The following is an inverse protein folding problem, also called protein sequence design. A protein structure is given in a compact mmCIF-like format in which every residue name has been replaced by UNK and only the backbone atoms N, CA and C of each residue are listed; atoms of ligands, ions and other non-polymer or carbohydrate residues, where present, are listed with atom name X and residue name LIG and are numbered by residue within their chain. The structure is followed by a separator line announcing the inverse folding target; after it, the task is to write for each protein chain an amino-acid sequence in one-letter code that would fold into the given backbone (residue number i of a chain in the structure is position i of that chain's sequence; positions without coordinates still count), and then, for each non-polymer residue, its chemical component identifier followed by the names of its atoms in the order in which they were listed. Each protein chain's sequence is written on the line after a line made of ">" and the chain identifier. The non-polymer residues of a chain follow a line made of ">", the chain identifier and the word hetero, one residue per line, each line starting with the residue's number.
data_IF_329544440597
#
_entry.id   IF_329544440597
#
_cell.length_a   1.000
_cell.length_b   1.000
_cell.length_c   1.000
_cell.angle_alpha   90.00
_cell.angle_beta   90.00
_cell.angle_gamma   90.00
#
_symmetry.space_group_name_H-M   'P 1'
#
loop_
_entity.id
_entity.type
_entity.pdbx_description
1 polymer ?
#
# COMPACT_ATOMS: atom_id res chain seq x y z
N UNK A 1 32.26 -13.27 4.23
CA UNK A 1 30.89 -11.90 4.66
C UNK A 1 30.70 -11.49 3.01
N UNK A 2 31.68 -10.29 2.60
CA UNK A 2 31.93 -10.26 1.22
C UNK A 2 31.02 -11.15 0.41
N UNK A 3 31.77 -12.12 0.11
CA UNK A 3 30.94 -13.27 -0.99
C UNK A 3 29.77 -13.36 -1.01
N UNK A 4 29.72 -13.75 0.24
CA UNK A 4 28.16 -13.56 0.89
C UNK A 4 27.30 -12.51 0.08
N UNK A 5 27.18 -11.34 0.73
CA UNK A 5 26.76 -10.27 0.28
C UNK A 5 27.10 -9.79 -1.18
N UNK A 6 27.74 -10.24 -1.88
CA UNK A 6 27.82 -10.51 -3.44
C UNK A 6 26.72 -10.87 -3.61
N UNK A 7 26.66 -12.47 -3.49
CA UNK A 7 26.28 -13.55 -3.72
C UNK A 7 24.13 -13.57 -3.57
N UNK A 8 24.38 -12.70 -2.76
CA UNK A 8 22.81 -11.91 -2.36
C UNK A 8 22.06 -10.77 -3.36
N UNK A 9 23.15 -10.25 -3.50
CA UNK A 9 23.12 -9.33 -4.65
C UNK A 9 22.50 -9.76 -5.76
N UNK A 10 23.59 -10.56 -6.17
CA UNK A 10 23.47 -11.31 -7.50
C UNK A 10 22.54 -12.46 -7.52
N UNK A 11 21.31 -12.63 -6.53
CA UNK A 11 20.72 -13.50 -6.28
C UNK A 11 19.16 -12.73 -6.43
N UNK A 12 19.03 -11.39 -5.99
CA UNK A 12 18.31 -10.36 -5.73
C UNK A 12 18.29 -9.77 -7.35
N UNK A 13 18.94 -9.88 -8.07
CA UNK A 13 18.94 -8.80 -9.79
C UNK A 13 18.73 -10.71 -10.45
N UNK A 14 18.87 -11.55 -10.40
CA UNK A 14 18.34 -12.70 -11.35
C UNK A 14 17.04 -13.21 -10.96
N UNK A 15 16.55 -13.06 -10.23
CA UNK A 15 15.07 -13.54 -9.66
C UNK A 15 14.05 -11.94 -9.19
N UNK A 16 14.05 -11.97 -10.12
CA UNK A 16 12.69 -11.05 -10.95
C UNK A 16 11.09 -11.50 -10.56
N UNK A 17 10.65 -11.87 -9.42
CA UNK A 17 9.32 -12.43 -9.11
C UNK A 17 8.85 -10.38 -8.63
N UNK A 18 7.08 -10.92 -9.38
CA UNK A 18 6.95 -9.22 -8.75
C UNK A 18 6.88 -9.56 -7.01
N UNK A 19 6.63 -8.83 -6.48
CA UNK A 19 7.07 -8.38 -5.18
C UNK A 19 8.39 -8.46 -4.25
N UNK A 20 9.13 -8.41 -5.16
CA UNK A 20 10.61 -8.59 -4.45
C UNK A 20 10.96 -7.43 -3.71
N UNK A 21 12.54 -7.35 -2.79
CA UNK A 21 13.15 -6.55 -2.55
C UNK A 21 13.79 -5.33 -3.33
N UNK A 22 12.86 -4.41 -3.19
CA UNK A 22 12.92 -2.40 -4.05
C UNK A 22 14.03 -2.48 -4.18
N UNK A 23 14.23 -2.16 -5.77
CA UNK A 23 15.22 -1.63 -6.53
C UNK A 23 16.41 -1.15 -6.19
N UNK A 24 16.00 0.04 -4.70
CA UNK A 24 16.90 0.75 -4.41
C UNK A 24 17.87 0.07 -2.64
N UNK A 25 17.39 -1.18 -2.03
CA UNK A 25 17.64 -1.62 -1.21
C UNK A 25 19.26 -1.96 -1.29
N UNK A 26 19.70 -2.20 -2.62
CA UNK A 26 21.27 -2.39 -2.79
C UNK A 26 21.83 -1.19 -2.57
N UNK A 27 21.28 -0.05 -3.16
CA UNK A 27 22.21 1.27 -2.60
C UNK A 27 22.22 1.56 -1.22
N UNK A 28 20.76 1.30 -0.70
CA UNK A 28 20.79 1.73 1.18
C UNK A 28 22.29 0.57 1.69
N UNK A 29 22.13 -0.69 0.85
CA UNK A 29 23.29 -1.24 1.38
C UNK A 29 24.97 -0.57 1.65
N UNK A 30 24.60 -0.19 0.09
CA UNK A 30 26.23 0.00 0.04
C UNK A 30 26.38 1.68 0.34
N UNK A 31 25.52 2.38 0.66
CA UNK A 31 25.45 3.36 0.85
C UNK A 31 25.79 3.25 2.82
N UNK A 32 25.20 2.49 3.28
CA UNK A 32 25.51 2.12 4.92
C UNK A 32 27.05 1.37 4.77
N UNK A 33 27.55 0.77 3.84
CA UNK A 33 28.65 -0.17 4.28
C UNK A 33 29.95 1.47 4.13
N UNK A 34 29.83 2.29 2.88
CA UNK A 34 30.18 3.34 2.72
C UNK A 34 30.39 4.46 4.04
N UNK A 35 29.24 4.30 4.79
CA UNK A 35 28.88 4.99 6.00
C UNK A 35 30.00 4.64 7.38
N UNK A 36 29.82 3.12 7.01
CA UNK A 36 30.90 2.86 8.35
C UNK A 36 32.16 2.38 7.99
N UNK A 37 32.75 2.68 6.62
CA UNK A 37 34.31 2.31 6.68
C UNK A 37 34.72 3.71 7.06
N UNK A 38 33.81 4.88 6.09
CA UNK A 38 34.08 6.14 6.63
C UNK A 38 34.01 6.49 8.20
N UNK A 39 33.14 6.33 8.80
CA UNK A 39 32.70 6.46 10.01
C UNK A 39 34.15 5.98 11.14
N UNK A 40 34.63 4.51 10.37
CA UNK A 40 35.24 3.52 11.10
C UNK A 40 37.11 4.30 10.98
N UNK A 41 36.83 4.71 9.60
CA UNK A 41 38.41 6.04 9.21
C UNK A 41 38.70 6.80 9.78
N UNK A 42 37.32 7.88 10.15
CA UNK A 42 37.65 9.03 10.73
C UNK A 42 38.08 8.87 12.40
N UNK A 43 36.91 8.39 13.08
CA UNK A 43 36.84 7.73 14.15
C UNK A 43 37.79 7.17 15.03
N UNK A 44 38.53 5.75 14.17
CA UNK A 44 39.94 5.13 14.51
C UNK A 44 40.88 5.08 13.98
N UNK A 45 41.19 5.50 12.42
CA UNK A 45 42.31 5.66 12.12
C UNK A 45 43.10 7.35 11.77
N UNK A 46 42.29 8.23 11.53
CA UNK A 46 42.80 9.61 11.45
C UNK A 46 42.83 9.60 13.41
N UNK A 47 42.84 8.89 14.01
CA UNK A 47 42.97 9.16 15.95
C UNK A 47 44.39 8.19 15.20
N UNK A 48 44.61 7.37 15.18
CA UNK A 48 46.38 6.78 14.63
C UNK A 48 47.12 7.55 13.30
N UNK A 49 46.57 8.14 12.90
CA UNK A 49 47.75 9.41 11.92
C UNK A 49 48.30 9.60 12.28
N UNK A 50 49.07 10.20 13.79
CA UNK A 50 50.09 10.34 14.65
C UNK A 50 51.08 9.51 14.44
N UNK A 51 51.06 8.28 14.79
CA UNK A 51 51.48 7.36 15.03
C UNK A 51 52.30 6.32 14.52
N UNK A 52 52.14 5.86 12.60
CA UNK A 52 52.51 4.97 12.07
C UNK A 52 52.65 5.14 10.79
N UNK A 53 53.58 4.17 10.13
CA UNK A 53 53.93 4.27 8.63
C UNK A 53 52.65 3.59 7.93
N UNK A 54 52.20 2.69 8.08
CA UNK A 54 50.75 2.44 8.11
C UNK A 54 50.09 3.24 7.16
N UNK A 55 50.15 5.05 7.12
CA UNK A 55 49.36 5.58 5.89
C UNK A 55 49.21 5.52 4.58
N UNK A 56 50.36 4.87 4.22
CA UNK A 56 50.49 4.72 2.68
C UNK A 56 49.48 3.64 2.31
N UNK A 57 49.33 2.66 3.20
CA UNK A 57 48.45 1.48 3.39
C UNK A 57 46.96 1.77 3.43
N UNK A 58 46.80 2.92 4.58
CA UNK A 58 45.43 3.05 4.86
C UNK A 58 44.91 4.04 3.48
N UNK A 59 45.45 4.81 3.06
CA UNK A 59 44.99 5.58 1.88
C UNK A 59 45.09 4.41 0.32
N UNK A 60 45.64 3.86 0.23
CA UNK A 60 45.53 2.55 -1.14
C UNK A 60 44.51 2.39 -0.71
N UNK A 61 44.15 1.55 0.36
CA UNK A 61 42.52 1.00 0.56
C UNK A 61 41.55 1.39 0.47
N UNK A 62 41.20 2.77 1.02
CA UNK A 62 40.39 3.74 0.96
C UNK A 62 40.54 4.32 -0.72
N UNK A 63 41.84 4.32 -1.17
CA UNK A 63 41.59 4.80 -3.15
C UNK A 63 41.10 3.30 -3.62
N UNK A 64 41.36 1.70 -3.11
CA UNK A 64 40.56 0.69 -3.74
C UNK A 64 39.50 0.75 -3.95
N UNK A 65 38.79 0.63 -2.40
CA UNK A 65 37.65 0.80 -2.38
C UNK A 65 36.27 2.14 -2.68
N UNK A 66 36.83 3.04 -3.04
CA UNK A 66 36.44 4.31 -3.60
C UNK A 66 36.55 4.01 -5.30
N UNK A 67 37.24 3.37 -5.86
CA UNK A 67 37.65 2.81 -7.14
C UNK A 67 36.68 1.85 -7.84
N UNK A 68 36.84 0.84 -6.64
CA UNK A 68 35.95 -0.25 -6.99
C UNK A 68 34.46 0.32 -6.91
N UNK A 69 33.96 1.06 -6.11
CA UNK A 69 32.59 1.61 -5.48
C UNK A 69 32.70 2.31 -7.62
N UNK A 70 32.92 3.04 -7.78
CA UNK A 70 33.18 4.01 -8.61
C UNK A 70 33.04 2.69 -9.85
N UNK A 71 33.94 1.67 -10.46
CA UNK A 71 33.60 0.80 -11.04
C UNK A 71 32.60 -0.23 -11.05
N UNK A 72 31.73 -0.18 -9.64
CA UNK A 72 30.33 -0.99 -9.92
C UNK A 72 29.48 0.20 -10.47
N UNK A 73 29.39 1.14 -9.92
CA UNK A 73 28.55 2.40 -10.47
C UNK A 73 28.54 2.16 -12.22
N UNK A 74 29.94 3.02 -12.28
CA UNK A 74 30.31 2.88 -13.77
C UNK A 74 29.58 1.70 -14.83
N UNK A 75 29.99 0.17 -14.04
CA UNK A 75 29.43 -1.01 -14.53
C UNK A 75 27.80 -1.42 -14.64
N UNK A 76 27.36 -0.40 -13.82
CA UNK A 76 25.86 -0.50 -13.78
C UNK A 76 25.62 -1.61 -13.10
N UNK A 77 26.16 -2.46 -12.60
CA UNK A 77 26.06 -3.48 -11.88
C UNK A 77 25.33 -2.62 -10.34
N UNK A 78 25.58 -1.82 -9.71
CA UNK A 78 24.89 -0.55 -9.03
C UNK A 78 24.93 0.03 -9.11
N UNK A 79 23.34 0.52 -9.26
CA UNK A 79 22.88 1.84 -10.02
C UNK A 79 23.06 3.06 -9.33
N UNK A 80 23.56 3.83 -9.60
CA UNK A 80 23.72 5.20 -9.29
C UNK A 80 22.44 6.02 -9.00
N UNK A 81 21.87 6.94 -8.37
CA UNK A 81 20.98 7.79 -7.98
C UNK A 81 21.45 8.36 -9.23
N UNK A 82 20.68 8.06 -10.55
CA UNK A 82 19.94 9.17 -11.67
C UNK A 82 19.33 9.44 -11.82
N UNK A 83 18.71 10.50 -12.80
CA UNK A 83 16.99 10.73 -13.34
C UNK A 83 16.90 9.36 -13.84
N UNK A 84 17.39 8.86 -14.65
CA UNK A 84 16.74 7.42 -15.02
C UNK A 84 16.00 6.16 -13.88
N UNK A 85 16.41 6.72 -12.78
CA UNK A 85 15.52 5.53 -11.41
C UNK A 85 14.20 6.89 -11.36
N UNK A 86 13.44 6.10 -12.23
CA UNK A 86 11.85 6.46 -11.78
C UNK A 86 11.45 7.14 -10.57
N UNK A 87 11.10 8.15 -10.09
CA UNK A 87 10.72 8.29 -8.66
C UNK A 87 9.23 7.62 -8.51
N UNK A 88 9.13 5.69 -8.33
CA UNK A 88 7.63 5.59 -7.72
C UNK A 88 6.66 6.28 -7.38
N UNK A 89 5.72 6.66 -8.28
CA UNK A 89 4.50 7.69 -7.32
C UNK A 89 3.59 7.04 -7.52
N UNK A 90 2.42 6.55 -6.33
CA UNK A 90 1.17 6.29 -6.54
C UNK A 90 0.37 6.95 -7.14
N UNK A 91 -0.80 6.97 -8.31
CA UNK A 91 -1.77 8.10 -8.99
C UNK A 91 -2.89 7.20 -8.91
N UNK A 92 -4.08 6.85 -7.99
CA UNK A 92 -5.52 6.55 -7.79
C UNK A 92 -6.31 7.10 -7.41
N UNK A 93 -7.31 7.02 -8.41
CA UNK A 93 -8.63 7.88 -8.12
C UNK A 93 -9.60 7.01 -7.44
N UNK A 94 -9.81 7.44 -6.17
CA UNK A 94 -10.34 6.84 -5.03
C UNK A 94 -12.04 7.67 -4.90
N UNK A 95 -12.66 6.33 -5.20
CA UNK A 95 -13.98 6.85 -4.96
C UNK A 95 -14.66 5.79 -3.49
N UNK A 96 -14.77 7.41 -2.51
CA UNK A 96 -15.07 6.00 -1.10
C UNK A 96 -16.53 6.54 -1.01
N UNK A 97 -16.96 5.54 -0.69
CA UNK A 97 -18.26 5.14 -0.32
C UNK A 97 -18.28 4.78 1.13
N UNK A 98 -17.52 4.79 2.21
CA UNK A 98 -17.76 3.90 3.31
C UNK A 98 -18.61 5.01 4.38
N UNK A 99 -18.54 6.22 4.07
CA UNK A 99 -19.59 7.29 4.63
C UNK A 99 -21.35 7.19 4.24
N UNK A 100 -21.33 6.07 3.14
CA UNK A 100 -22.74 6.59 2.50
C UNK A 100 -23.72 5.28 3.30
N UNK A 101 -24.16 5.24 4.84
CA UNK A 101 -25.25 4.97 5.45
C UNK A 101 -26.40 5.13 5.12
N UNK A 102 -26.91 6.41 4.48
CA UNK A 102 -28.51 5.94 4.09
C UNK A 102 -28.68 6.82 2.66
N UNK A 103 -27.62 6.24 1.32
CA UNK A 103 -28.24 6.07 -0.04
C UNK A 103 -28.72 8.09 -0.43
N UNK A 104 -28.70 8.79 0.01
CA UNK A 104 -28.91 10.14 -0.30
C UNK A 104 -27.27 11.00 -0.12
N UNK A 105 -26.39 10.53 0.33
CA UNK A 105 -25.42 11.17 0.29
C UNK A 105 -24.59 10.68 -0.71
N UNK A 106 -23.43 11.38 -1.61
CA UNK A 106 -23.17 11.41 -2.63
C UNK A 106 -21.62 10.76 -2.48
N UNK A 107 -20.52 9.67 -3.25
CA UNK A 107 -19.81 9.30 -2.87
C UNK A 107 -18.34 10.42 -2.77
N UNK A 108 -17.35 10.47 -1.96
CA UNK A 108 -16.87 11.04 -2.07
C UNK A 108 -15.64 10.29 -3.15
N UNK A 109 -15.19 11.71 -4.21
CA UNK A 109 -14.47 11.36 -5.10
C UNK A 109 -13.36 12.05 -5.93
N UNK A 110 -12.20 11.56 -5.35
CA UNK A 110 -10.37 12.44 -5.40
C UNK A 110 -9.34 11.62 -5.76
N UNK A 111 -8.53 12.34 -6.70
CA UNK A 111 -7.30 11.40 -6.68
C UNK A 111 -6.35 11.44 -5.59
N UNK A 112 -5.87 10.29 -5.20
CA UNK A 112 -4.79 10.22 -4.73
C UNK A 112 -3.52 10.33 -5.06
N UNK A 113 -2.37 11.32 -4.32
CA UNK A 113 -0.77 11.28 -4.86
C UNK A 113 -0.18 10.36 -3.88
N UNK A 114 0.27 9.84 -3.88
CA UNK A 114 1.61 9.51 -2.57
C UNK A 114 2.56 8.17 -2.82
N UNK A 115 3.57 8.16 -2.21
CA UNK A 115 4.09 7.62 -2.63
C UNK A 115 5.06 6.83 -1.08
N UNK A 116 5.47 5.46 -1.25
CA UNK A 116 6.39 4.48 -0.53
C UNK A 116 7.78 4.93 -0.16
N UNK A 117 8.25 5.72 -0.63
CA UNK A 117 9.48 6.70 -0.63
C UNK A 117 9.50 7.56 0.46
N UNK A 118 10.57 7.09 1.55
CA UNK A 118 10.79 8.91 2.21
C UNK A 118 10.36 10.48 1.65
N UNK A 119 10.15 11.35 2.12
CA UNK A 119 10.10 12.06 1.39
C UNK A 119 8.85 12.92 1.40
N UNK A 120 8.96 14.29 1.27
CA UNK A 120 7.56 15.10 0.27
C UNK A 120 7.31 14.74 -0.99
N UNK A 121 6.16 14.98 -1.89
CA UNK A 121 5.97 14.90 -3.22
C UNK A 121 6.13 16.67 -3.54
N UNK A 122 7.14 17.50 -3.12
CA UNK A 122 6.92 18.61 -3.68
C UNK A 122 7.34 18.91 -5.45
N UNK A 123 8.34 18.18 -5.38
CA UNK A 123 8.74 18.22 -7.15
C UNK A 123 7.67 18.03 -7.75
N UNK A 124 7.09 16.70 -8.01
CA UNK A 124 5.77 16.14 -8.51
C UNK A 124 4.81 16.86 -8.31
N UNK A 125 4.71 18.19 -7.47
CA UNK A 125 3.60 18.76 -7.55
C UNK A 125 4.05 20.20 -8.14
N UNK A 126 5.13 20.22 -8.23
CA UNK A 126 5.53 21.38 -9.24
C UNK A 126 4.55 21.42 -10.81
N UNK A 127 4.54 20.50 -11.38
CA UNK A 127 4.22 20.27 -12.42
C UNK A 127 2.53 19.93 -12.33
N UNK A 128 1.98 19.67 -11.44
CA UNK A 128 0.57 19.52 -10.83
C UNK A 128 -0.47 20.92 -10.48
N UNK A 129 0.59 21.83 -10.28
CA UNK A 129 -0.34 23.28 -9.61
C UNK A 129 -1.65 23.65 -9.92
N UNK A 130 -1.75 23.50 -11.06
CA UNK A 130 -3.17 23.51 -11.58
C UNK A 130 -3.95 22.71 -11.41
N UNK A 131 -3.90 21.48 -10.81
CA UNK A 131 -4.68 20.26 -10.21
C UNK A 131 -4.99 20.34 -8.29
N UNK A 132 -5.02 21.26 -7.98
CA UNK A 132 -5.29 21.77 -6.72
C UNK A 132 -5.09 20.91 -5.31
N UNK A 133 -3.83 20.23 -5.63
CA UNK A 133 -3.54 18.99 -4.49
C UNK A 133 -3.30 20.05 -3.13
N UNK A 134 -3.68 19.31 -2.03
CA UNK A 134 -3.42 19.44 -0.76
C UNK A 134 -2.84 18.67 -0.49
N UNK A 135 -1.77 18.63 0.30
CA UNK A 135 -0.58 17.89 0.90
C UNK A 135 -1.07 17.51 2.44
N UNK A 136 -1.05 16.51 2.75
CA UNK A 136 -0.57 16.46 4.67
C UNK A 136 -0.16 14.78 5.38
N UNK A 137 0.43 14.77 6.60
CA UNK A 137 0.16 13.49 6.90
C UNK A 137 -0.94 13.63 8.00
N UNK A 138 -1.96 14.13 7.61
CA UNK A 138 -3.33 14.05 8.04
C UNK A 138 -4.06 13.80 7.19
N UNK A 139 -3.48 13.46 5.96
CA UNK A 139 -4.54 12.98 4.82
C UNK A 139 -4.36 11.73 4.73
N UNK A 140 -4.60 10.84 5.89
CA UNK A 140 -4.91 9.10 5.82
C UNK A 140 -5.45 8.59 5.02
N UNK A 141 -5.32 8.02 3.89
CA UNK A 141 -6.56 7.11 2.91
C UNK A 141 -5.96 5.73 3.59
N UNK A 142 -6.56 4.69 3.91
CA UNK A 142 -6.55 3.26 4.02
C UNK A 142 -7.02 2.77 2.73
N UNK A 143 -6.23 1.94 2.17
CA UNK A 143 -6.12 1.42 0.70
C UNK A 143 -6.79 -0.39 1.12
N UNK A 144 -6.69 -0.34 2.35
CA UNK A 144 -7.53 -1.74 2.95
C UNK A 144 -6.36 -3.00 2.99
N UNK A 145 -5.63 -3.15 3.78
CA UNK A 145 -4.97 -2.37 5.03
C UNK A 145 -3.53 -1.78 5.10
N UNK A 146 -3.31 -0.50 3.96
CA UNK A 146 -2.58 -0.22 3.85
C UNK A 146 -2.87 1.41 4.09
N UNK A 147 -2.16 2.16 5.11
CA UNK A 147 -2.29 3.16 5.35
C UNK A 147 -1.38 4.20 4.42
N UNK A 148 -1.48 5.12 3.66
CA UNK A 148 -0.79 6.26 3.67
C UNK A 148 -0.43 7.10 4.86
N UNK A 149 1.07 6.98 5.46
CA UNK A 149 1.00 8.34 5.74
C UNK A 149 1.45 9.75 6.03
N UNK A 150 1.95 10.00 4.26
CA UNK A 150 1.68 11.23 3.91
C UNK A 150 1.56 10.93 2.67
N UNK A 151 0.47 11.51 2.46
CA UNK A 151 -0.26 11.82 0.66
C UNK A 151 -0.84 13.03 0.10
N UNK A 152 -1.17 13.29 -0.54
CA UNK A 152 -1.52 13.98 -1.65
C UNK A 152 -3.23 14.26 -1.93
N UNK A 153 -4.09 14.76 -1.78
CA UNK A 153 -5.35 14.43 -2.71
C UNK A 153 -6.11 15.87 -3.62
N UNK A 154 -6.52 15.74 -4.55
CA UNK A 154 -7.34 16.53 -4.97
C UNK A 154 -8.78 16.10 -5.49
N UNK A 155 -9.80 17.08 -5.13
CA UNK A 155 -11.04 17.09 -5.59
C UNK A 155 -11.59 17.20 -6.62
N UNK A 156 -10.37 18.27 -7.40
CA UNK A 156 -10.76 19.03 -9.12
C UNK A 156 -11.37 17.65 -9.75
N UNK A 157 -12.47 18.53 -10.25
CA UNK A 157 -13.34 17.47 -11.07
C UNK A 157 -13.79 16.21 -10.29
N UNK A 158 -14.36 16.54 -9.00
CA UNK A 158 -14.98 15.50 -8.33
C UNK A 158 -16.86 15.20 -8.96
N UNK A 159 -17.49 16.38 -9.08
CA UNK A 159 -18.31 16.63 -9.54
C UNK A 159 -19.11 15.62 -10.20
N UNK A 160 -18.82 14.19 -10.70
CA UNK A 160 -19.03 13.13 -11.45
C UNK A 160 -19.99 12.47 -10.52
N UNK A 161 -21.27 12.45 -10.93
CA UNK A 161 -22.01 11.39 -10.17
C UNK A 161 -22.07 9.97 -10.38
N UNK A 162 -21.38 8.89 -9.70
CA UNK A 162 -21.18 7.36 -10.20
C UNK A 162 -22.60 6.94 -9.92
N UNK A 163 -22.13 6.16 -11.23
CA UNK A 163 -24.03 5.32 -11.35
C UNK A 163 -23.42 4.19 -9.92
N UNK A 164 -24.93 3.85 -9.66
CA UNK A 164 -25.03 2.96 -8.80
C UNK A 164 -24.87 1.19 -9.17
N UNK A 165 -24.79 1.15 -10.53
CA UNK A 165 -24.33 0.16 -10.86
C UNK A 165 -22.45 -0.33 -10.84
N UNK A 166 -21.93 1.19 -10.31
CA UNK A 166 -20.17 1.02 -10.70
C UNK A 166 -19.76 0.97 -9.49
N UNK A 167 -20.63 1.04 -8.24
CA UNK A 167 -20.15 0.93 -7.11
C UNK A 167 -20.14 -0.50 -6.28
N UNK A 168 -19.18 -0.81 -5.66
CA UNK A 168 -19.70 -2.24 -4.87
C UNK A 168 -20.09 -1.97 -4.02
N UNK A 169 -21.15 -3.26 -3.51
CA UNK A 169 -21.71 -3.05 -2.00
C UNK A 169 -21.87 -4.59 -1.72
N UNK A 170 -21.91 -4.04 -0.12
CA UNK A 170 -21.80 -4.61 0.99
C UNK A 170 -23.42 -4.88 1.51
N UNK A 171 -23.89 -5.85 1.38
CA UNK A 171 -25.53 -5.74 1.80
C UNK A 171 -25.14 -6.99 2.82
N UNK A 172 -26.15 -6.62 4.09
CA UNK A 172 -26.40 -7.76 5.35
C UNK A 172 -27.77 -7.87 5.17
N UNK A 173 -27.84 -9.49 4.87
CA UNK A 173 -28.77 -10.93 4.40
C UNK A 173 -29.40 -10.81 5.47
N UNK A 174 -28.41 -11.26 6.95
CA UNK A 174 -29.05 -11.56 8.20
C UNK A 174 -28.26 -11.10 8.88
N UNK A 175 -28.46 -10.64 10.07
CA UNK A 175 -27.69 -11.37 11.33
C UNK A 175 -28.79 -11.74 12.41
N UNK A 176 -27.96 -12.58 13.29
CA UNK A 176 -28.94 -13.51 13.91
C UNK A 176 -28.12 -13.93 15.38
N UNK A 177 -28.59 -14.08 16.47
CA UNK A 177 -28.07 -14.83 17.67
C UNK A 177 -28.43 -16.25 17.58
N UNK A 178 -28.37 -17.42 17.10
CA UNK A 178 -28.86 -18.78 17.39
C UNK A 178 -27.81 -19.49 17.54
N UNK A 179 -27.84 -20.08 18.92
CA UNK A 179 -26.97 -21.12 19.13
C UNK A 179 -25.49 -20.70 19.49
N UNK A 180 -25.04 -20.41 20.38
CA UNK A 180 -23.28 -20.38 20.89
C UNK A 180 -23.09 -19.09 20.71
N UNK A 181 -23.16 -18.03 19.49
CA UNK A 181 -22.61 -17.42 18.74
C UNK A 181 -23.37 -16.54 17.49
N UNK A 182 -23.37 -15.17 17.84
CA UNK A 182 -23.80 -14.26 16.79
C UNK A 182 -23.06 -14.23 15.48
N UNK A 183 -24.21 -14.35 14.44
CA UNK A 183 -23.32 -14.30 12.71
C UNK A 183 -24.02 -13.26 11.76
N UNK A 184 -23.04 -12.71 11.43
CA UNK A 184 -24.04 -12.22 10.38
C UNK A 184 -23.15 -12.77 8.86
N UNK A 185 -24.59 -12.42 8.10
CA UNK A 185 -24.46 -12.72 6.24
C UNK A 185 -24.21 -11.49 5.83
N UNK A 186 -23.16 -11.44 5.19
CA UNK A 186 -22.87 -10.61 4.51
C UNK A 186 -23.18 -10.91 2.61
N UNK A 187 -23.88 -10.19 1.48
CA UNK A 187 -23.54 -10.29 0.52
C UNK A 187 -23.05 -9.42 -0.42
N UNK A 188 -21.25 -9.82 -1.13
CA UNK A 188 -20.66 -8.85 -1.51
C UNK A 188 -20.70 -9.13 -3.18
N UNK A 189 -21.04 -7.56 -3.71
CA UNK A 189 -20.55 -7.56 -5.01
C UNK A 189 -19.91 -6.67 -5.27
N UNK A 190 -18.86 -6.89 -6.10
CA UNK A 190 -17.75 -5.92 -6.74
C UNK A 190 -18.16 -5.27 -8.04
N UNK A 191 -19.08 -5.64 -8.37
CA UNK A 191 -19.48 -5.40 -9.79
C UNK A 191 -19.04 -5.44 -10.56
N UNK A 192 -17.49 -4.71 -11.64
CA UNK A 192 -17.15 -5.39 -12.56
C UNK A 192 -15.93 -6.31 -12.22
N UNK A 193 -15.85 -5.30 -11.13
CA UNK A 193 -14.07 -5.89 -10.43
C UNK A 193 -13.71 -7.70 -10.11
N UNK A 194 -12.64 -7.69 -10.70
CA UNK A 194 -12.58 -9.16 -10.55
C UNK A 194 -10.78 -9.23 -9.61
N UNK A 195 -10.75 -8.17 -9.07
CA UNK A 195 -9.30 -7.66 -8.08
C UNK A 195 -9.81 -6.91 -7.19
N UNK A 196 -9.86 -7.43 -5.94
CA UNK A 196 -10.73 -7.14 -4.76
C UNK A 196 -9.66 -7.30 -3.34
N UNK A 197 -9.35 -6.33 -1.91
CA UNK A 197 -8.85 -6.50 -0.99
C UNK A 197 -10.22 -6.17 0.10
N UNK A 198 -9.82 -7.20 0.65
CA UNK A 198 -11.45 -7.11 1.65
C UNK A 198 -10.28 -7.53 3.17
N UNK A 199 -10.60 -6.60 3.99
CA UNK A 199 -10.45 -6.50 5.26
C UNK A 199 -10.95 -6.73 6.48
N UNK A 200 -11.05 -7.39 7.18
CA UNK A 200 -12.32 -8.43 8.50
C UNK A 200 -11.56 -7.53 9.71
N UNK A 201 -12.37 -7.23 10.68
CA UNK A 201 -11.63 -6.75 11.75
C UNK A 201 -11.75 -8.04 12.98
N UNK A 202 -10.74 -8.58 13.48
CA UNK A 202 -10.54 -9.25 13.84
C UNK A 202 -10.91 -9.54 15.68
N UNK A 203 -10.85 -8.33 16.33
CA UNK A 203 -11.49 -7.87 17.35
C UNK A 203 -12.70 -8.27 17.60
N UNK A 204 -13.75 -7.67 16.79
CA UNK A 204 -15.12 -8.22 16.84
C UNK A 204 -15.53 -9.69 16.27
N UNK A 205 -14.58 -10.10 15.47
CA UNK A 205 -15.03 -11.10 14.79
C UNK A 205 -13.98 -12.24 14.95
N UNK A 206 -14.51 -13.69 15.52
CA UNK A 206 -13.76 -14.80 15.33
C UNK A 206 -13.48 -15.69 14.35
N UNK A 207 -14.09 -15.85 14.07
CA UNK A 207 -14.03 -16.58 12.61
C UNK A 207 -15.25 -15.89 11.10
N UNK A 208 -14.75 -16.89 10.18
CA UNK A 208 -15.55 -15.72 8.86
C UNK A 208 -15.71 -16.78 8.05
N UNK A 209 -16.38 -17.17 7.07
CA UNK A 209 -16.01 -17.85 5.75
C UNK A 209 -16.61 -16.93 4.32
N UNK A 210 -15.90 -17.38 3.35
CA UNK A 210 -16.25 -17.07 2.01
C UNK A 210 -16.91 -17.81 1.21
N UNK A 211 -17.77 -17.90 0.79
CA UNK A 211 -18.75 -18.99 -0.74
C UNK A 211 -18.79 -18.25 -1.66
N UNK A 212 -18.26 -19.13 -2.42
CA UNK A 212 -19.04 -18.60 -3.86
C UNK A 212 -19.71 -19.18 -4.39
N UNK A 213 -21.29 -19.09 -5.05
CA UNK A 213 -22.00 -20.48 -5.13
C UNK A 213 -21.75 -21.86 -4.20
N UNK A 214 -21.27 -22.73 -4.74
CA UNK A 214 -21.44 -23.87 -3.35
C UNK A 214 -20.08 -23.80 -3.50
N UNK A 215 -18.86 -23.46 -3.49
CA UNK A 215 -17.37 -24.05 -3.35
C UNK A 215 -17.13 -22.58 -1.85
N UNK A 216 -16.40 -23.23 -1.27
CA UNK A 216 -15.93 -22.11 0.32
C UNK A 216 -14.39 -22.38 -0.47
N UNK A 217 -14.28 -20.52 -1.01
CA UNK A 217 -12.84 -20.33 -0.95
C UNK A 217 -12.11 -20.20 0.18
N UNK A 218 -12.85 -20.10 1.21
CA UNK A 218 -11.82 -19.72 2.77
C UNK A 218 -12.87 -20.82 3.64
N UNK A 219 -12.16 -21.44 4.04
CA UNK A 219 -12.41 -22.52 5.11
C UNK A 219 -11.83 -22.02 6.46
N UNK A 220 -12.91 -22.45 7.21
CA UNK A 220 -12.81 -22.21 8.79
C UNK A 220 -11.72 -22.05 9.50
N UNK A 221 -11.20 -21.41 10.21
CA UNK A 221 -9.37 -21.54 11.05
C UNK A 221 -8.46 -21.09 10.60
N UNK A 222 -7.44 -20.82 11.46
CA UNK A 222 -5.90 -20.59 10.82
C UNK A 222 -5.74 -19.11 9.97
N UNK A 223 -6.29 -18.30 11.16
CA UNK A 223 -6.25 -16.97 10.73
C UNK A 223 -5.29 -15.87 11.45
N UNK A 224 -4.81 -15.32 10.74
CA UNK A 224 -3.34 -14.27 11.07
C UNK A 224 -3.62 -12.98 11.43
N UNK A 225 -3.62 -12.59 12.22
CA UNK A 225 -3.96 -10.82 12.43
C UNK A 225 -2.55 -10.00 12.76
N UNK A 226 -3.29 -8.76 11.84
CA UNK A 226 -1.79 -7.83 11.54
C UNK A 226 -2.78 -6.87 11.97
N UNK A 227 -2.39 -6.07 13.39
CA UNK A 227 -2.75 -4.93 13.68
C UNK A 227 -4.39 -4.27 13.68
N UNK A 228 -4.99 -6.10 14.37
CA UNK A 228 -6.39 -6.21 14.30
C UNK A 228 -6.82 -6.01 13.19
N UNK A 229 -6.67 -6.49 12.11
CA UNK A 229 -7.57 -6.80 10.62
C UNK A 229 -6.77 -8.15 10.11
N UNK A 230 -7.22 -8.48 9.65
CA UNK A 230 -7.39 -10.00 8.82
C UNK A 230 -7.67 -9.78 7.38
N UNK A 231 -6.16 -9.36 5.97
CA UNK A 231 -6.70 -8.74 4.72
C UNK A 231 -7.09 -10.27 3.49
N UNK A 232 -7.87 -10.33 2.83
CA UNK A 232 -7.44 -11.56 1.59
C UNK A 232 -7.66 -10.68 0.63
N UNK A 233 -6.33 -10.76 -0.50
CA UNK A 233 -6.71 -10.23 -1.74
C UNK A 233 -6.46 -11.28 -2.29
N UNK A 234 -7.89 -10.83 -3.19
CA UNK A 234 -7.85 -11.97 -4.84
C UNK A 234 -7.52 -11.21 -5.83
N UNK A 235 -6.71 -11.91 -6.80
CA UNK A 235 -6.47 -11.00 -8.03
C UNK A 235 -6.44 -12.30 -9.42
N UNK A 236 -7.14 -12.96 -9.18
CA UNK A 236 -8.02 -14.61 -10.31
C UNK A 236 -8.41 -14.42 -11.85
N UNK A 237 -8.20 -12.81 -12.38
CA UNK A 237 -7.91 -13.02 -13.86
C UNK A 237 -9.88 -12.51 -14.01
N UNK A 238 -10.26 -13.43 -15.15
CA UNK A 238 -10.97 -13.68 -16.06
C UNK A 238 -12.04 -14.70 -14.93
N UNK A 239 -11.71 -15.09 -14.32
CA UNK A 239 -12.65 -16.34 -13.47
C UNK A 239 -12.56 -15.89 -12.01
N UNK A 240 -12.21 -14.82 -11.62
CA UNK A 240 -12.32 -13.68 -10.20
C UNK A 240 -13.94 -14.08 -9.93
N UNK A 241 -14.19 -14.39 -8.50
CA UNK A 241 -15.52 -13.81 -7.91
C UNK A 241 -15.69 -12.64 -8.14
N UNK A 242 -17.20 -12.32 -8.43
CA UNK A 242 -17.22 -10.47 -8.81
C UNK A 242 -18.67 -10.60 -7.62
N UNK A 243 -19.08 -11.86 -7.01
CA UNK A 243 -19.88 -12.18 -6.32
C UNK A 243 -19.81 -13.21 -5.46
N UNK A 244 -19.94 -12.93 -3.95
CA UNK A 244 -19.96 -13.98 -3.14
C UNK A 244 -20.29 -13.55 -1.65
N UNK A 245 -20.82 -14.69 -0.55
CA UNK A 245 -21.25 -14.55 0.78
C UNK A 245 -19.89 -14.44 1.50
N UNK A 246 -20.15 -13.47 2.43
CA UNK A 246 -19.60 -13.76 3.62
C UNK A 246 -20.59 -13.85 4.68
N UNK A 247 -19.91 -15.22 5.38
CA UNK A 247 -20.56 -15.40 6.72
C UNK A 247 -19.58 -14.74 8.07
N UNK A 248 -19.91 -13.96 8.88
CA UNK A 248 -18.68 -13.78 9.89
C UNK A 248 -19.88 -14.27 11.33
N UNK A 249 -18.31 -14.51 12.43
CA UNK A 249 -18.81 -14.82 13.21
C UNK A 249 -18.00 -14.61 14.41
N UNK A 250 -19.33 -13.89 15.19
CA UNK A 250 -18.86 -12.59 16.26
C UNK A 250 -18.31 -13.33 17.58
N UNK A 251 -17.19 -12.58 17.95
CA UNK A 251 -16.32 -13.21 19.15
C UNK A 251 -17.17 -13.05 20.32
N UNK A 252 -17.44 -13.98 21.24
CA UNK A 252 -17.86 -13.84 22.66
C UNK A 252 -17.88 -12.95 23.38
N UNK A 253 -16.54 -12.16 23.37
CA UNK A 253 -16.16 -10.95 24.05
C UNK A 253 -16.62 -9.70 23.38
N UNK A 254 -16.91 -9.90 21.92
CA UNK A 254 -17.38 -8.39 21.35
C UNK A 254 -19.07 -7.98 22.28
N UNK A 255 -18.28 -7.57 23.17
CA UNK A 255 -19.20 -6.61 23.87
C UNK A 255 -19.96 -5.75 22.74
N UNK A 256 -21.35 -6.27 22.85
CA UNK A 256 -22.35 -5.28 22.56
C UNK A 256 -21.80 -3.60 22.82
N UNK A 257 -21.25 -2.94 21.75
CA UNK A 257 -20.86 -1.74 22.57
C UNK A 257 -22.13 -0.95 22.51
N UNK A 258 -21.98 -0.36 23.85
CA UNK A 258 -22.32 0.53 24.69
C UNK A 258 -22.02 1.88 23.72
N UNK A 259 -22.52 3.11 23.16
CA UNK A 259 -22.41 4.00 22.98
C UNK A 259 -21.09 4.82 23.22
N UNK A 260 -20.24 4.40 23.28
CA UNK A 260 -18.75 4.77 23.94
C UNK A 260 -17.75 4.90 22.81
N UNK A 261 -17.61 5.75 21.95
CA UNK A 261 -16.82 7.14 21.63
C UNK A 261 -17.71 7.79 20.59
N UNK A 262 -18.61 8.60 20.87
CA UNK A 262 -18.87 9.60 19.96
C UNK A 262 -17.54 10.35 19.51
N UNK A 263 -16.89 10.54 19.70
CA UNK A 263 -15.88 11.73 19.06
C UNK A 263 -14.37 10.96 18.74
N UNK A 264 -14.84 10.08 17.51
CA UNK A 264 -13.67 9.25 17.11
C UNK A 264 -14.27 9.46 15.33
N UNK A 265 -13.40 10.57 14.46
CA UNK A 265 -14.28 11.16 13.56
C UNK A 265 -14.60 10.15 12.28
N UNK A 266 -14.48 8.71 12.80
CA UNK A 266 -14.90 7.41 11.44
C UNK A 266 -15.74 6.59 12.70
N UNK A 267 -16.91 5.62 12.36
CA UNK A 267 -17.13 4.95 13.05
C UNK A 267 -16.25 3.62 12.87
N UNK A 268 -16.32 2.60 13.85
CA UNK A 268 -16.15 1.68 14.32
C UNK A 268 -16.26 0.67 12.76
N UNK A 269 -15.16 0.15 12.38
CA UNK A 269 -15.62 -0.78 10.94
C UNK A 269 -15.49 -2.18 11.24
N UNK A 270 -16.71 -2.69 10.65
CA UNK A 270 -16.29 -4.75 10.80
C UNK A 270 -15.65 -4.72 9.51
N UNK A 271 -15.91 -4.48 8.19
CA UNK A 271 -15.16 -4.73 7.09
C UNK A 271 -15.42 -3.87 6.18
N UNK A 272 -13.77 -3.52 5.71
CA UNK A 272 -13.04 -2.82 4.74
C UNK A 272 -13.12 -3.39 3.36
N UNK A 273 -13.71 -2.98 2.21
CA UNK A 273 -13.93 -3.51 0.89
C UNK A 273 -13.07 -2.45 -0.05
N UNK A 274 -11.90 -3.00 -1.15
CA UNK A 274 -11.68 -2.17 -2.06
C UNK A 274 -11.62 -2.87 -3.18
N UNK A 275 -12.25 -2.35 -3.94
CA UNK A 275 -12.30 -2.98 -5.68
C UNK A 275 -11.21 -2.22 -6.27
N UNK A 276 -10.69 -2.74 -7.12
CA UNK A 276 -9.69 -2.00 -8.41
C UNK A 276 -10.59 -2.20 -9.93
N UNK A 277 -10.77 -1.69 -10.31
CA UNK A 277 -10.99 -1.15 -11.73
C UNK A 277 -10.19 -0.93 -12.83
N UNK A 278 -10.04 -1.59 -14.17
CA UNK A 278 -8.89 -1.10 -15.44
C UNK A 278 -10.03 0.23 -16.04
N UNK A 279 -9.77 0.97 -15.49
CA UNK A 279 -10.41 2.27 -16.32
C UNK A 279 -9.42 3.52 -15.83
N UNK A 280 -9.26 4.05 -16.89
CA UNK A 280 -9.19 5.48 -16.64
C UNK A 280 -9.74 6.78 -16.39
N UNK A 281 -10.00 7.51 -15.66
CA UNK A 281 -10.71 8.72 -15.31
C UNK A 281 -10.58 10.12 -15.90
N UNK A 282 -11.30 10.62 -16.72
CA UNK A 282 -10.74 12.18 -16.76
C UNK A 282 -9.68 12.55 -15.64
N UNK A 283 -10.33 12.68 -14.91
CA UNK A 283 -9.46 13.02 -13.30
C UNK A 283 -8.22 12.53 -13.50
N UNK A 284 -7.80 10.90 -13.84
CA UNK A 284 -6.76 10.56 -13.23
C UNK A 284 -5.91 10.86 -14.84
N UNK A 285 -6.43 11.15 -15.73
CA UNK A 285 -5.55 11.28 -17.16
C UNK A 285 -4.92 12.26 -17.51
N UNK A 286 -5.54 13.59 -17.11
CA UNK A 286 -5.22 14.85 -16.65
C UNK A 286 -3.95 15.08 -15.52
N UNK A 287 -4.01 14.03 -14.54
CA UNK A 287 -3.05 13.97 -13.38
C UNK A 287 -1.84 13.71 -14.28
N UNK A 288 -1.98 11.81 -14.95
CA UNK A 288 -0.58 11.60 -15.42
C UNK A 288 -0.22 12.35 -16.65
N UNK A 289 -0.95 12.56 -17.45
CA UNK A 289 -0.33 13.64 -18.32
C UNK A 289 0.39 14.70 -18.41
N UNK A 290 0.60 14.90 -17.22
CA UNK A 290 0.64 16.41 -16.09
C UNK A 290 2.08 16.09 -15.13
N UNK A 291 2.09 14.73 -15.05
CA UNK A 291 3.30 14.03 -14.36
C UNK A 291 4.50 13.95 -14.49
N UNK A 292 5.33 14.96 -13.92
CA UNK A 292 6.95 14.64 -14.59
C UNK A 292 7.13 13.41 -15.29
N UNK A 293 7.91 13.29 -16.24
CA UNK A 293 8.67 11.89 -16.92
C UNK A 293 9.68 11.18 -16.46
N UNK A 294 9.93 12.06 -15.50
CA UNK A 294 11.47 10.80 -14.43
C UNK A 294 10.26 10.35 -12.88
N UNK A 295 8.77 10.72 -13.32
CA UNK A 295 7.90 9.66 -12.35
C UNK A 295 7.45 8.65 -13.16
N UNK A 296 7.50 7.09 -12.18
CA UNK A 296 6.94 6.04 -12.64
C UNK A 296 5.41 6.16 -11.91
N UNK A 297 4.51 6.07 -12.92
CA UNK A 297 2.88 5.59 -12.28
C UNK A 297 2.91 4.00 -11.86
N UNK A 298 2.89 3.83 -10.65
CA UNK A 298 2.57 2.69 -9.63
C UNK A 298 1.55 2.00 -9.24
N UNK A 299 0.81 1.90 -9.41
CA UNK A 299 -0.41 1.08 -8.45
C UNK A 299 0.12 0.11 -7.46
N UNK A 300 0.56 0.41 -6.41
CA UNK A 300 0.91 -0.38 -5.70
C UNK A 300 -0.12 -0.28 -4.55
N UNK A 301 -0.93 -1.00 -4.01
CA UNK A 301 -1.02 -1.82 -3.19
C UNK A 301 -1.35 -3.53 -3.29
N UNK A 302 -1.72 -3.60 -4.45
CA UNK A 302 -2.19 -5.12 -5.23
C UNK A 302 -2.80 -4.91 -6.43
N UNK A 303 -3.13 -4.08 -7.23
CA UNK A 303 -3.45 -3.80 -8.44
C UNK A 303 -2.70 -2.42 -8.97
N UNK A 304 -2.23 -2.70 -10.34
CA UNK A 304 -2.11 -1.68 -10.97
C UNK A 304 -3.19 -0.89 -11.69
N UNK A 305 -4.02 -0.89 -11.73
CA UNK A 305 -5.10 -0.28 -11.69
C UNK A 305 -5.19 1.14 -11.29
N UNK A 306 -5.69 2.58 -11.91
CA UNK A 306 -5.87 3.63 -11.08
C UNK A 306 -6.70 4.28 -10.76
N UNK A 307 -7.69 2.94 -10.66
CA UNK A 307 -9.00 3.63 -10.70
C UNK A 307 -9.40 2.41 -8.77
N UNK A 308 -9.91 2.79 -7.96
CA UNK A 308 -10.15 2.22 -6.47
C UNK A 308 -11.41 2.88 -6.11
N UNK A 309 -12.16 1.76 -5.66
CA UNK A 309 -13.96 2.00 -4.64
C UNK A 309 -13.34 1.33 -3.53
N UNK A 310 -13.96 2.30 -2.49
CA UNK A 310 -13.76 1.81 -1.29
C UNK A 310 -14.78 1.67 -0.70
N UNK A 311 -15.18 0.79 0.16
CA UNK A 311 -16.32 0.40 0.83
C UNK A 311 -16.57 -0.35 2.40
N UNK A 312 -17.23 0.02 3.43
CA UNK A 312 -16.81 -0.79 4.24
C UNK A 312 -18.59 -0.76 5.08
N UNK A 313 -18.46 -2.09 5.75
CA UNK A 313 -19.20 -1.93 6.98
C UNK A 313 -19.42 -1.42 7.92
N UNK A 314 -20.08 -0.99 8.96
CA UNK A 314 -19.89 -0.66 10.65
C UNK A 314 -20.33 -1.52 11.18
N UNK A 315 -19.45 -1.63 12.24
CA UNK A 315 -19.87 -2.54 13.52
C UNK A 315 -21.41 -2.38 13.89
N UNK A 316 -22.06 -1.23 13.86
CA UNK A 316 -23.24 -1.42 14.17
C UNK A 316 -24.07 -1.44 13.41
N UNK A 317 -24.53 -2.77 12.99
CA UNK A 317 -25.47 -3.27 11.97
C UNK A 317 -27.33 -3.44 12.30
#
# INVERSE_FOLDING_TARGET
>A
MLTKLISTLVHTYVCRNPGGLPDWLGNVVVAVAIAIVVSFTFVYLLSYVHISGAKKTLLSVLCAFFGLALVLVSSGIVTAFTEDIARSVNVVHVVDTTRMNDGNTEPLSYVSLFSNMPGKLTQELMDLRGEEFSCGRNMTTDFVTFTVKYGCRSYKGSNAGWSKSEVPVLHVESDSAADDARKTVVSVDTKSSTRWSLAINMQEIDDFTIQVESDKLVQLGGKSEVDGWHTIQFAGGKNAPTKFQLTLVWSSNATQASPKEANAEDPPLLVKLRTDVNRATPMVETVLEKLPRWCAAFGKSTSPYTLAFLTALPVNI
#
